data_IF_699399461523
#
_entry.id   IF_699399461523
#
_cell.length_a   1.000
_cell.length_b   1.000
_cell.length_c   1.000
_cell.angle_alpha   90.00
_cell.angle_beta   90.00
_cell.angle_gamma   90.00
#
_symmetry.space_group_name_H-M   'P 1'
#
loop_
_entity.id
_entity.type
_entity.pdbx_description
1 polymer ?
#
# COMPACT_ATOMS: atom_id res chain seq x y z
N UNK A 1 -4.89 -13.41 16.94
CA UNK A 1 -3.83 -13.04 17.30
C UNK A 1 -3.16 -12.88 18.46
N UNK A 2 -2.25 -13.42 18.95
CA UNK A 2 -1.50 -13.68 20.43
C UNK A 2 -0.57 -12.40 21.11
N UNK A 3 -0.82 -11.30 20.12
CA UNK A 3 -0.18 -9.84 20.90
C UNK A 3 -1.14 -9.22 21.30
N UNK A 4 -1.22 -8.39 22.47
CA UNK A 4 -2.16 -6.82 22.29
C UNK A 4 -1.30 -6.06 22.55
N UNK A 5 -1.68 -4.81 22.80
CA UNK A 5 -0.69 -3.08 22.69
C UNK A 5 -0.62 -3.34 24.03
N UNK A 6 0.46 -2.26 24.13
CA UNK A 6 1.46 -2.82 25.55
C UNK A 6 0.90 -1.21 26.39
N UNK A 7 0.01 -0.63 25.41
CA UNK A 7 -0.61 0.73 25.90
C UNK A 7 -1.93 0.87 26.88
N UNK A 8 -2.15 -0.53 26.61
CA UNK A 8 -3.64 -1.15 26.91
C UNK A 8 -4.44 -0.38 26.02
N UNK A 9 -5.76 -0.28 26.61
CA UNK A 9 -7.08 0.44 25.93
C UNK A 9 -7.40 1.81 25.91
N UNK A 10 -6.20 2.72 25.58
CA UNK A 10 -6.00 3.91 26.27
C UNK A 10 -6.04 4.84 24.79
N UNK A 11 -6.18 6.18 24.58
CA UNK A 11 -6.73 7.44 23.91
C UNK A 11 -4.86 7.12 22.99
N UNK A 12 -3.60 6.62 23.14
CA UNK A 12 -2.56 6.24 22.42
C UNK A 12 -2.82 5.36 21.12
N UNK A 13 -3.58 4.41 21.75
CA UNK A 13 -3.95 3.23 21.02
C UNK A 13 -5.60 3.37 20.21
N UNK A 14 -6.16 4.20 20.61
CA UNK A 14 -7.37 4.53 19.47
C UNK A 14 -6.54 5.70 18.47
N UNK A 15 -5.39 6.57 19.19
CA UNK A 15 -4.93 7.37 18.16
C UNK A 15 -4.01 6.97 16.95
N UNK A 16 -3.67 5.56 17.34
CA UNK A 16 -2.79 4.70 16.37
C UNK A 16 -4.29 3.79 15.48
N UNK A 17 -4.93 3.40 15.60
CA UNK A 17 -5.77 2.79 14.69
C UNK A 17 -6.51 3.79 14.15
N UNK A 18 -6.93 5.12 14.54
CA UNK A 18 -7.28 6.15 13.72
C UNK A 18 -6.36 6.88 12.85
N UNK A 19 -4.98 6.95 12.77
CA UNK A 19 -3.96 7.10 11.87
C UNK A 19 -4.17 5.64 10.57
N UNK A 20 -3.90 4.72 11.56
CA UNK A 20 -4.31 3.81 10.51
C UNK A 20 -5.09 3.56 9.77
N UNK A 21 -6.35 3.77 10.34
CA UNK A 21 -7.55 3.75 9.28
C UNK A 21 -7.74 4.81 8.01
N UNK A 22 -7.19 5.64 8.36
CA UNK A 22 -6.54 7.14 7.24
C UNK A 22 -5.57 6.34 6.70
N UNK A 23 -4.47 5.59 6.50
CA UNK A 23 -3.57 5.19 6.00
C UNK A 23 -4.10 4.14 4.82
N UNK A 24 -5.57 3.16 5.37
CA UNK A 24 -6.18 2.65 4.92
C UNK A 24 -6.75 3.04 3.58
N UNK A 25 -7.73 3.80 3.86
CA UNK A 25 -8.63 5.33 2.92
C UNK A 25 -7.31 5.85 1.93
N UNK A 26 -6.19 6.17 2.17
CA UNK A 26 -5.43 6.47 0.77
C UNK A 26 -4.49 5.77 0.38
N UNK A 27 -4.21 4.45 1.13
CA UNK A 27 -3.89 3.72 0.69
C UNK A 27 -5.06 3.09 -1.18
N UNK A 28 -6.44 2.72 -0.69
CA UNK A 28 -7.22 2.38 -1.45
C UNK A 28 -7.85 3.51 -2.49
N UNK A 29 -7.59 4.63 -2.33
CA UNK A 29 -7.74 5.90 -3.14
C UNK A 29 -6.51 5.84 -4.11
N UNK A 30 -5.56 5.88 -3.13
CA UNK A 30 -4.25 5.94 -4.33
C UNK A 30 -3.87 5.16 -5.20
N UNK A 31 -4.55 3.63 -5.08
CA UNK A 31 -4.12 2.70 -5.54
C UNK A 31 -5.35 2.33 -6.77
N UNK A 32 -6.41 3.27 -6.21
CA UNK A 32 -7.67 3.18 -7.38
C UNK A 32 -7.47 4.26 -8.32
N UNK A 33 -6.59 5.44 -7.90
CA UNK A 33 -6.11 6.40 -8.93
C UNK A 33 -4.58 6.17 -9.90
N UNK A 34 -4.04 5.83 -9.20
CA UNK A 34 -2.82 4.05 -10.06
C UNK A 34 -3.45 3.94 -10.99
N UNK A 35 -4.58 2.80 -11.04
CA UNK A 35 -5.20 2.01 -12.10
C UNK A 35 -5.59 2.82 -12.92
N UNK A 36 -6.19 3.85 -12.88
CA UNK A 36 -6.84 4.55 -14.08
C UNK A 36 -5.30 5.22 -15.30
N UNK A 37 -4.21 5.07 -14.63
CA UNK A 37 -2.73 5.55 -16.07
C UNK A 37 -2.59 4.22 -15.92
N UNK A 38 -1.98 2.74 -15.06
CA UNK A 38 -1.76 1.57 -15.72
C UNK A 38 -2.25 0.62 -16.37
N UNK A 39 -3.80 0.78 -15.80
CA UNK A 39 -4.84 -0.05 -16.55
C UNK A 39 -5.65 -0.53 -17.34
N UNK A 40 -4.57 -1.96 -18.13
CA UNK A 40 -4.99 -2.18 -19.22
C UNK A 40 -3.40 -2.13 -20.30
N UNK A 41 -2.54 -1.26 -19.81
CA UNK A 41 -1.18 -1.00 -20.33
C UNK A 41 0.61 -1.58 -19.90
N UNK A 42 -0.20 -2.07 -18.78
CA UNK A 42 0.97 -2.88 -18.45
C UNK A 42 1.25 -3.84 -19.14
N UNK A 43 2.41 -3.60 -19.25
CA UNK A 43 3.31 -4.82 -20.87
C UNK A 43 3.04 -4.12 -21.61
N UNK A 44 2.44 -3.45 -22.19
CA UNK A 44 1.86 -2.84 -23.43
C UNK A 44 2.66 -1.55 -24.05
N UNK A 45 3.20 -0.60 -22.83
CA UNK A 45 3.75 0.76 -23.04
C UNK A 45 4.14 0.82 -21.69
N UNK A 46 5.59 1.96 -22.03
CA UNK A 46 5.95 2.54 -20.57
C UNK A 46 4.85 3.91 -19.80
N UNK A 47 4.41 3.49 -19.00
CA UNK A 47 3.25 4.67 -18.45
C UNK A 47 4.25 5.51 -17.53
N UNK A 48 4.53 6.47 -18.28
CA UNK A 48 5.48 7.35 -17.40
C UNK A 48 4.52 9.12 -17.02
N UNK A 49 3.19 8.79 -16.84
CA UNK A 49 2.45 10.16 -16.33
C UNK A 49 1.64 10.25 -14.99
N UNK A 50 1.50 11.13 -14.45
CA UNK A 50 0.43 10.77 -13.33
C UNK A 50 1.23 10.72 -12.35
N UNK A 51 0.87 9.42 -11.10
CA UNK A 51 1.49 9.16 -10.51
C UNK A 51 2.86 8.13 -10.70
N UNK A 52 2.80 7.87 -12.26
CA UNK A 52 4.35 7.37 -12.93
C UNK A 52 5.50 8.27 -13.11
N UNK A 53 4.58 9.36 -13.21
CA UNK A 53 5.69 10.27 -13.88
C UNK A 53 7.15 10.99 -12.10
N UNK A 54 6.25 10.61 -11.22
CA UNK A 54 7.26 11.38 -10.18
C UNK A 54 7.52 9.91 -9.44
N UNK A 55 6.85 8.75 -9.38
CA UNK A 55 7.91 7.37 -9.23
C UNK A 55 7.03 6.24 -10.29
N UNK A 56 8.02 4.97 -10.04
CA UNK A 56 8.08 3.97 -11.12
C UNK A 56 7.48 2.77 -10.64
N UNK A 57 6.97 2.95 -9.33
CA UNK A 57 6.23 1.67 -8.33
C UNK A 57 5.05 2.60 -7.47
N UNK A 58 4.32 3.79 -7.95
CA UNK A 58 3.54 4.42 -7.04
C UNK A 58 2.43 3.74 -6.20
N UNK A 59 1.80 2.39 -6.99
CA UNK A 59 0.65 1.78 -6.95
C UNK A 59 1.21 0.76 -5.67
N UNK A 60 2.68 0.55 -5.75
CA UNK A 60 3.49 -0.35 -4.23
C UNK A 60 3.37 0.69 -3.50
N UNK A 61 3.68 2.00 -3.45
CA UNK A 61 4.03 3.01 -2.40
C UNK A 61 3.20 3.15 -1.54
N UNK A 62 1.84 3.27 -2.25
CA UNK A 62 0.31 3.46 -1.75
C UNK A 62 0.17 1.80 -0.86
N UNK A 63 0.59 0.58 -1.47
CA UNK A 63 0.44 -0.91 -0.53
C UNK A 63 1.21 -0.65 0.48
N UNK A 64 2.01 -0.18 0.35
CA UNK A 64 2.78 0.26 2.13
C UNK A 64 2.73 0.92 2.61
N UNK A 65 1.75 2.14 2.62
CA UNK A 65 0.93 2.82 3.21
C UNK A 65 -0.47 2.04 4.09
N UNK A 66 -0.91 1.55 3.28
CA UNK A 66 -2.05 0.25 3.27
C UNK A 66 -1.60 -0.61 4.65
N UNK A 67 -0.32 -1.67 4.07
CA UNK A 67 0.35 -2.31 5.27
C UNK A 67 0.49 -1.62 6.33
N UNK A 68 0.91 -1.10 6.60
CA UNK A 68 0.86 -0.29 8.08
C UNK A 68 -0.28 0.05 8.71
N UNK A 69 -0.75 0.97 7.80
CA UNK A 69 -2.67 0.80 8.34
C UNK A 69 -3.20 -0.14 9.00
N UNK A 70 -2.78 -1.71 7.98
CA UNK A 70 -3.77 -2.65 8.54
C UNK A 70 -2.64 -3.22 9.95
N UNK A 71 -1.47 -2.97 10.08
CA UNK A 71 -0.56 -3.32 11.39
C UNK A 71 -1.07 -2.73 12.46
N UNK A 72 -1.22 -1.29 12.08
CA UNK A 72 -2.11 0.05 13.15
C UNK A 72 -3.10 -0.32 13.78
N UNK A 73 -4.18 -1.34 13.22
CA UNK A 73 -5.30 -1.90 13.64
C UNK A 73 -5.35 -2.91 14.65
N UNK A 74 -4.32 -2.82 15.03
CA UNK A 74 -3.85 -3.51 16.22
C UNK A 74 -3.19 -2.68 17.62
N UNK A 75 -3.48 -1.33 17.77
CA UNK A 75 -3.11 -0.45 18.28
C UNK A 75 -1.51 -0.47 18.80
N UNK A 76 -0.94 -1.56 18.51
CA UNK A 76 0.74 -1.43 17.94
C UNK A 76 1.49 -0.92 16.87
N UNK A 77 2.58 0.08 17.14
CA UNK A 77 3.23 0.56 16.28
C UNK A 77 4.39 -0.61 15.73
N UNK A 78 4.79 -1.37 16.86
CA UNK A 78 5.69 -2.23 16.51
C UNK A 78 5.26 -3.29 15.45
N UNK A 79 3.87 -3.60 15.75
CA UNK A 79 2.95 -4.88 14.66
C UNK A 79 2.93 -3.81 13.35
N UNK A 80 2.22 -2.26 13.11
CA UNK A 80 2.43 -2.08 12.15
C UNK A 80 3.87 -1.65 11.19
N UNK A 81 4.54 -1.29 11.76
CA UNK A 81 6.25 -1.67 10.82
C UNK A 81 6.71 -2.91 10.79
N UNK A 82 6.22 -3.74 11.18
CA UNK A 82 6.12 -4.85 10.69
C UNK A 82 5.75 -5.85 10.04
N UNK A 83 4.16 -5.56 9.44
CA UNK A 83 3.14 -5.22 8.29
C UNK A 83 4.27 -4.62 6.70
N UNK A 84 4.65 -3.36 7.65
CA UNK A 84 5.17 -2.63 6.68
C UNK A 84 6.56 -2.90 5.85
N UNK A 85 7.61 -3.93 6.79
CA UNK A 85 8.35 -4.59 6.38
C UNK A 85 8.57 -5.89 5.34
N UNK A 86 7.74 -6.71 6.09
CA UNK A 86 7.22 -7.71 5.51
C UNK A 86 6.92 -7.48 3.94
N UNK A 87 5.62 -6.48 3.88
CA UNK A 87 5.05 -5.80 2.23
C UNK A 87 6.17 -5.30 1.91
N UNK A 88 7.11 -4.24 2.24
CA UNK A 88 8.22 -3.92 1.27
C UNK A 88 9.32 -5.05 0.70
N UNK A 89 9.40 -5.97 1.89
CA UNK A 89 10.18 -7.27 1.36
C UNK A 89 9.78 -7.85 -0.31
N UNK A 90 8.22 -8.26 0.62
CA UNK A 90 7.89 -9.25 -0.73
C UNK A 90 7.76 -8.31 -1.76
N UNK A 91 7.03 -6.73 -2.41
CA UNK A 91 7.19 -6.29 -3.09
C UNK A 91 8.84 -5.89 -4.06
N UNK A 92 9.92 -5.53 -2.70
CA UNK A 92 10.99 -5.51 -3.22
C UNK A 92 11.42 -6.50 -4.60
N UNK A 93 11.22 -8.01 -4.20
CA UNK A 93 11.43 -8.90 -5.32
C UNK A 93 10.79 -8.89 -6.39
N UNK A 94 9.19 -8.78 -6.28
CA UNK A 94 8.33 -8.05 -7.40
C UNK A 94 8.72 -6.82 -8.40
N UNK A 95 9.15 -6.05 -7.52
CA UNK A 95 9.63 -4.95 -8.49
C UNK A 95 10.67 -4.97 -8.96
N UNK A 96 11.88 -5.59 -8.16
CA UNK A 96 12.91 -6.48 -9.28
C UNK A 96 12.84 -7.04 -10.28
N UNK A 97 11.86 -8.03 -10.40
CA UNK A 97 11.52 -8.85 -11.44
C UNK A 97 10.59 -8.30 -12.40
N UNK A 98 9.63 -7.04 -12.26
CA UNK A 98 9.04 -6.62 -13.22
C UNK A 98 9.87 -6.01 -14.04
N UNK A 99 11.42 -4.63 -13.38
CA UNK A 99 11.98 -3.98 -13.77
C UNK A 99 12.94 -4.46 -14.70
N UNK A 100 12.96 -5.68 -14.73
CA UNK A 100 14.31 -6.72 -15.28
C UNK A 100 13.31 -7.13 -16.50
N UNK A 101 11.94 -7.53 -16.84
CA UNK A 101 10.99 -7.95 -17.62
C UNK A 101 10.78 -6.70 -18.45
N UNK A 102 10.59 -5.70 -17.54
CA UNK A 102 10.76 -4.42 -18.73
C UNK A 102 11.67 -3.61 -19.18
N UNK A 103 13.06 -3.95 -18.44
CA UNK A 103 14.25 -3.73 -19.45
C UNK A 103 14.73 -4.40 -20.59
N UNK A 104 13.97 -5.81 -20.47
CA UNK A 104 14.33 -6.59 -21.55
C UNK A 104 13.09 -6.43 -22.48
N UNK A 105 12.17 -5.82 -22.32
CA UNK A 105 10.76 -5.43 -23.77
C UNK A 105 11.10 -4.50 -24.04
N UNK A 106 11.31 -2.98 -23.51
CA UNK A 106 11.68 -2.05 -24.06
C UNK A 106 13.06 -1.25 -24.04
N UNK A 107 13.95 -1.81 -23.64
CA UNK A 107 15.37 -1.68 -23.85
C UNK A 107 15.66 -0.37 -23.41
N UNK A 108 16.13 0.41 -24.44
CA UNK A 108 16.88 2.32 -24.33
C UNK A 108 15.17 2.81 -24.13
N UNK A 109 14.44 2.59 -24.37
CA UNK A 109 12.90 3.44 -23.90
C UNK A 109 12.94 3.32 -21.96
N UNK A 110 13.25 2.07 -21.25
CA UNK A 110 13.06 1.61 -20.43
C UNK A 110 14.00 2.34 -19.54
N UNK A 111 15.54 2.48 -19.88
CA UNK A 111 16.39 2.60 -19.50
C UNK A 111 16.63 4.48 -19.45
N UNK A 112 16.13 4.92 -20.39
CA UNK A 112 15.58 6.87 -19.97
C UNK A 112 14.24 6.59 -18.82
N UNK A 113 13.60 6.12 -19.02
CA UNK A 113 12.71 6.43 -17.68
C UNK A 113 13.16 6.17 -16.69
N UNK A 114 14.06 5.10 -16.46
CA UNK A 114 14.74 4.78 -15.23
C UNK A 114 15.46 5.69 -14.58
N UNK A 115 16.08 6.54 -15.50
CA UNK A 115 16.84 7.68 -15.31
C UNK A 115 16.65 8.78 -14.74
N UNK A 116 15.10 9.17 -15.05
CA UNK A 116 14.57 10.22 -14.69
C UNK A 116 13.46 10.05 -13.83
N UNK A 117 12.94 8.66 -13.45
CA UNK A 117 11.65 8.89 -12.00
C UNK A 117 12.34 7.75 -11.21
N UNK A 118 12.35 8.33 -10.09
CA UNK A 118 12.88 7.53 -8.83
C UNK A 118 11.92 5.67 -8.73
N UNK A 119 12.32 4.72 -7.89
CA UNK A 119 11.91 3.68 -7.94
C UNK A 119 10.41 3.31 -6.74
N UNK A 120 10.51 4.35 -5.79
CA UNK A 120 9.89 4.02 -4.48
C UNK A 120 9.13 5.67 -4.54
N UNK A 121 10.42 6.53 -3.69
CA UNK A 121 10.26 7.73 -3.42
C UNK A 121 9.76 8.92 -4.23
N UNK A 122 8.48 9.24 -3.93
CA UNK A 122 7.64 10.32 -4.92
C UNK A 122 9.35 11.50 -5.30
N UNK A 123 9.27 11.93 -6.23
CA UNK A 123 9.19 12.98 -6.99
C UNK A 123 8.52 13.95 -7.28
N UNK A 124 8.20 14.74 -6.72
CA UNK A 124 6.78 15.77 -7.47
C UNK A 124 7.17 16.66 -8.15
N UNK A 125 8.58 17.15 -7.88
CA UNK A 125 9.39 18.25 -9.09
C UNK A 125 9.00 17.80 -10.59
N UNK A 126 9.12 16.05 -10.90
CA UNK A 126 8.86 15.95 -12.11
C UNK A 126 7.52 15.66 -12.67
N UNK A 127 6.37 15.82 -11.90
CA UNK A 127 4.99 15.68 -12.49
C UNK A 127 4.63 16.23 -13.92
N UNK A 128 3.76 15.01 -14.34
CA UNK A 128 3.76 15.42 -15.57
C UNK A 128 2.96 14.53 -15.66
N UNK A 129 1.26 15.31 -16.56
CA UNK A 129 0.22 14.46 -16.88
C UNK A 129 -0.21 15.24 -18.28
N UNK A 130 -1.33 14.53 -18.84
CA UNK A 130 -1.98 14.51 -20.23
C UNK A 130 -3.62 15.17 -19.78
N UNK A 131 -3.81 15.90 -20.30
CA UNK A 131 -5.32 16.56 -20.48
C UNK A 131 -6.51 15.88 -20.61
N UNK A 132 -6.36 14.56 -21.65
CA UNK A 132 -6.62 13.63 -21.63
C UNK A 132 -6.41 12.30 -21.20
N UNK A 133 -6.93 11.41 -20.75
CA UNK A 133 -6.75 9.88 -19.98
C UNK A 133 -7.93 9.31 -20.26
N UNK A 134 -7.61 8.08 -21.32
CA UNK A 134 -8.25 6.90 -21.65
C UNK A 134 -8.25 5.95 -20.34
N UNK A 135 -8.81 6.09 -20.29
CA UNK A 135 -9.82 5.30 -18.95
C UNK A 135 -10.35 3.48 -19.24
N UNK A 136 -9.76 2.63 -18.85
CA UNK A 136 -10.68 1.39 -18.60
C UNK A 136 -11.31 0.74 -17.30
N UNK A 137 -12.61 1.19 -17.26
CA UNK A 137 -13.31 1.34 -15.81
C UNK A 137 -13.02 0.06 -15.04
N UNK A 138 -12.82 -1.20 -16.19
CA UNK A 138 -12.95 -2.36 -15.19
C UNK A 138 -11.47 -2.68 -14.57
N UNK A 139 -10.05 -2.20 -14.85
CA UNK A 139 -9.33 -2.10 -13.67
C UNK A 139 -9.61 -1.44 -12.54
N UNK A 140 -10.11 -0.32 -12.71
CA UNK A 140 -10.17 0.68 -11.89
C UNK A 140 -11.40 0.05 -10.55
N UNK A 141 -12.41 -0.18 -11.01
CA UNK A 141 -12.69 -1.24 -10.14
C UNK A 141 -12.72 -2.01 -9.36
N UNK A 142 -12.09 -3.17 -10.30
CA UNK A 142 -11.07 -4.09 -9.40
C UNK A 142 -10.03 -3.88 -8.86
N UNK A 143 -9.54 -2.86 -8.82
CA UNK A 143 -8.46 -2.19 -7.93
C UNK A 143 -8.71 -1.84 -6.67
N UNK A 144 -10.44 -0.64 -7.08
CA UNK A 144 -10.63 -0.46 -5.78
C UNK A 144 -11.42 -1.76 -4.70
N UNK A 145 -11.68 -2.41 -5.62
CA UNK A 145 -12.52 -3.56 -5.06
C UNK A 145 -11.83 -4.93 -4.11
N UNK A 146 -10.21 -4.81 -4.60
CA UNK A 146 -9.29 -5.19 -4.19
C UNK A 146 -8.75 -4.50 -3.08
N UNK A 147 -8.54 -3.24 -3.15
CA UNK A 147 -8.42 -1.86 -1.94
C UNK A 147 -9.40 -2.09 -0.71
N UNK A 148 -10.51 -2.69 -1.29
CA UNK A 148 -11.56 -2.79 -0.07
C UNK A 148 -11.50 -3.65 1.09
N UNK A 149 -10.54 -4.99 0.80
CA UNK A 149 -10.56 -6.17 1.26
C UNK A 149 -8.85 -5.32 2.27
N UNK A 150 -8.41 -4.50 2.48
CA UNK A 150 -8.20 -3.85 3.66
C UNK A 150 -8.64 -3.49 4.81
N UNK A 151 -9.85 -3.03 4.53
CA UNK A 151 -11.27 -2.39 5.27
C UNK A 151 -11.12 -3.94 6.36
N UNK A 152 -11.41 -5.27 5.95
CA UNK A 152 -11.51 -5.87 6.50
C UNK A 152 -10.74 -6.09 7.59
N UNK A 153 -10.04 -5.53 8.30
CA UNK A 153 -8.64 -5.36 9.16
C UNK A 153 -9.12 -5.07 9.97
N UNK A 154 -10.30 -4.06 9.60
CA UNK A 154 -10.93 -3.10 11.26
C UNK A 154 -12.02 -4.45 12.10
N UNK A 155 -12.69 -5.00 11.46
CA UNK A 155 -13.82 -5.82 12.25
C UNK A 155 -12.99 -7.01 12.46
N UNK A 156 -12.10 -7.45 12.05
CA UNK A 156 -10.96 -8.30 12.39
C UNK A 156 -10.26 -7.98 13.40
N UNK A 157 -9.28 -6.78 13.63
CA UNK A 157 -8.85 -7.06 14.66
C UNK A 157 -9.50 -6.15 16.10
N UNK A 158 -10.93 -5.54 15.72
CA UNK A 158 -11.63 -5.27 16.82
C UNK A 158 -12.53 -6.37 17.10
N UNK A 159 -12.77 -7.46 16.54
CA UNK A 159 -13.72 -8.86 17.20
C UNK A 159 -12.39 -9.84 17.96
N UNK A 160 -10.79 -9.44 17.53
CA UNK A 160 -9.79 -10.14 18.00
C UNK A 160 -9.72 -9.51 19.81
N UNK A 161 -9.54 -7.81 19.98
CA UNK A 161 -9.59 -7.27 21.14
C UNK A 161 -10.61 -7.91 22.01
N UNK A 162 -11.87 -7.87 21.39
CA UNK A 162 -13.29 -8.07 22.47
C UNK A 162 -12.87 -9.49 22.72
N UNK A 163 -12.64 -10.41 21.98
CA UNK A 163 -12.56 -12.37 22.70
C UNK A 163 -11.27 -11.49 23.46
N UNK A 164 -9.79 -10.90 23.43
CA UNK A 164 -9.13 -10.96 24.61
C UNK A 164 -9.93 -10.13 25.84
N UNK A 165 -10.69 -9.30 25.54
CA UNK A 165 -11.59 -8.68 26.55
C UNK A 165 -12.04 -9.61 27.71
N UNK A 166 -12.98 -10.26 27.11
CA UNK A 166 -13.52 -11.35 27.92
C UNK A 166 -12.92 -12.28 28.13
N UNK A 167 -12.11 -12.90 27.91
CA UNK A 167 -10.48 -13.73 28.58
C UNK A 167 -11.08 -15.12 27.29
N UNK A 168 -11.76 -14.84 26.02
CA UNK A 168 -11.39 -16.01 25.23
C UNK A 168 -10.35 -16.39 24.89
N UNK A 169 -9.34 -15.09 24.58
CA UNK A 169 -8.03 -15.75 24.01
C UNK A 169 -7.53 -14.57 25.18
N UNK A 170 -6.30 -15.37 25.40
CA UNK A 170 -5.17 -14.69 26.19
C UNK A 170 -4.00 -14.26 25.27
N UNK A 171 -3.51 -12.95 25.59
CA UNK A 171 -2.29 -12.73 24.89
C UNK A 171 -1.25 -12.77 25.37
N UNK A 172 -0.17 -13.95 24.28
CA UNK A 172 0.98 -13.89 24.89
C UNK A 172 2.22 -13.17 24.43
N UNK A 173 1.87 -11.83 23.78
CA UNK A 173 2.96 -10.57 24.05
C UNK A 173 2.37 -9.51 24.10
N UNK A 174 2.96 -8.80 24.83
CA UNK A 174 2.39 -7.20 24.74
C UNK A 174 3.57 -6.15 23.99
N UNK A 175 3.34 -5.73 22.96
CA UNK A 175 4.23 -4.90 22.00
C UNK A 175 3.70 -3.42 22.16
N UNK A 176 4.48 -2.00 21.95
CA UNK A 176 4.29 -0.97 21.68
C UNK A 176 3.92 -0.72 20.94
#
# INVERSE_FOLDING_TARGET
MLTSSAWGEGEFHEAVEAVGLGLIAVCIVGRAWCSLYIGGRKKSEIVDRGPYSVSRNPLYVFSFLGAFGVGAQTGSVSLAALFLAVTVLVFWFTVLREEAWLSEAFGTAYAAYVARTPRFGPDFSKWRDEGLLEVRPRFFLTTLRDGLVFLLAVPLFESIDRLQAIGWLAPLLRLP
#
